data_IF_485508832888
#
_entry.id   IF_485508832888
#
_cell.length_a   1.000
_cell.length_b   1.000
_cell.length_c   1.000
_cell.angle_alpha   90.00
_cell.angle_beta   90.00
_cell.angle_gamma   90.00
#
_symmetry.space_group_name_H-M   'P 1'
#
loop_
_entity.id
_entity.type
_entity.pdbx_description
1 polymer ?
#
# COMPACT_ATOMS: atom_id res chain seq x y z
N UNK A 1 14.27 16.82 31.96
CA UNK A 1 13.30 15.33 31.70
C UNK A 1 14.14 14.98 30.22
N UNK A 2 14.66 13.45 30.17
CA UNK A 2 14.60 13.11 28.34
C UNK A 2 13.42 13.08 28.05
N UNK A 3 13.06 13.35 26.59
CA UNK A 3 12.00 13.26 25.44
C UNK A 3 12.29 12.03 25.14
N UNK A 4 11.21 11.33 25.50
CA UNK A 4 11.22 10.22 24.73
C UNK A 4 10.49 10.29 23.58
N UNK A 5 10.96 10.43 22.13
CA UNK A 5 10.09 10.02 21.33
C UNK A 5 10.77 10.31 19.86
N UNK A 6 9.97 9.71 18.83
CA UNK A 6 10.27 9.56 17.75
C UNK A 6 9.43 9.72 16.53
N UNK A 7 9.95 10.23 15.17
CA UNK A 7 8.93 10.24 13.71
C UNK A 7 9.35 9.40 12.72
N UNK A 8 8.14 8.82 12.19
CA UNK A 8 9.16 8.02 11.25
C UNK A 8 7.52 8.40 10.14
N UNK A 9 7.94 7.93 8.81
CA UNK A 9 7.42 8.00 7.67
C UNK A 9 7.00 7.11 6.74
N UNK A 10 6.14 6.50 6.63
CA UNK A 10 6.41 4.82 6.16
C UNK A 10 5.51 4.97 4.71
N UNK A 11 5.84 4.49 3.02
CA UNK A 11 5.19 4.62 2.30
C UNK A 11 3.78 3.75 2.07
N UNK A 12 3.01 3.92 1.06
CA UNK A 12 2.39 3.09 0.12
C UNK A 12 2.85 1.66 -0.06
N UNK A 13 2.48 0.80 -0.12
CA UNK A 13 2.61 0.01 -1.27
C UNK A 13 1.31 -0.90 -1.87
N UNK A 14 1.29 -0.81 -3.62
CA UNK A 14 0.34 -1.71 -4.16
C UNK A 14 0.68 -2.89 -4.92
N UNK A 15 0.03 -3.66 -4.55
CA UNK A 15 -0.51 -5.35 -4.77
C UNK A 15 -0.34 -5.53 -6.50
N UNK A 16 0.70 -6.25 -6.81
CA UNK A 16 0.48 -6.95 -8.40
C UNK A 16 0.47 -8.15 -8.13
N UNK A 17 0.69 -8.84 -7.17
CA UNK A 17 -0.05 -10.41 -6.89
C UNK A 17 -0.97 -10.24 -5.89
N UNK A 18 -1.73 -10.35 -5.54
CA UNK A 18 -3.00 -9.90 -4.75
C UNK A 18 -2.72 -10.32 -3.18
N UNK A 19 -2.81 -9.55 -1.99
CA UNK A 19 -3.18 -10.63 -0.97
C UNK A 19 -4.63 -10.92 -0.56
N UNK A 20 -5.46 -12.11 -0.61
CA UNK A 20 -6.90 -12.41 -0.69
C UNK A 20 -7.10 -13.91 0.40
N UNK A 21 -7.28 -13.28 1.49
CA UNK A 21 -7.78 -14.39 2.16
C UNK A 21 -6.80 -14.53 3.95
N UNK A 22 -7.35 -15.47 4.69
CA UNK A 22 -6.44 -15.52 6.23
C UNK A 22 -6.59 -17.02 6.48
N UNK A 23 -5.39 -17.75 6.59
CA UNK A 23 -5.54 -19.09 7.32
C UNK A 23 -5.43 -18.96 9.01
N UNK A 24 -5.17 -17.90 8.99
CA UNK A 24 -5.25 -17.53 10.98
C UNK A 24 -5.44 -16.24 10.71
N UNK A 25 -6.98 -15.58 11.25
CA UNK A 25 -6.92 -14.05 12.09
C UNK A 25 -6.64 -13.76 13.18
N UNK A 26 -6.04 -14.16 14.12
CA UNK A 26 -5.11 -13.61 15.45
C UNK A 26 -3.48 -13.62 14.72
N UNK A 27 -2.85 -14.25 14.03
CA UNK A 27 -1.65 -13.84 13.83
C UNK A 27 -1.93 -13.36 12.29
N UNK A 28 -2.70 -12.75 11.29
CA UNK A 28 -2.80 -12.61 10.42
C UNK A 28 -1.91 -13.16 9.03
N UNK A 29 -2.34 -14.33 9.41
CA UNK A 29 -1.53 -15.34 7.97
C UNK A 29 -2.22 -15.79 6.69
N UNK A 30 -1.73 -15.13 5.79
CA UNK A 30 -2.03 -15.09 4.59
C UNK A 30 -2.44 -16.83 4.05
N UNK A 31 -3.75 -16.76 3.00
CA UNK A 31 -3.79 -17.65 2.30
C UNK A 31 -2.97 -18.00 1.40
N UNK A 32 -2.52 -16.86 0.74
CA UNK A 32 -1.44 -16.95 -0.28
C UNK A 32 -0.36 -15.76 0.02
N UNK A 33 0.95 -15.84 -0.49
CA UNK A 33 1.87 -15.38 -0.64
C UNK A 33 1.38 -13.90 -1.77
N UNK A 34 1.96 -12.98 -1.40
CA UNK A 34 1.93 -11.72 -2.48
C UNK A 34 2.76 -10.67 -2.92
N UNK A 35 2.90 -9.96 -3.61
CA UNK A 35 3.91 -9.18 -4.07
C UNK A 35 3.37 -7.66 -4.40
N UNK A 36 3.99 -6.24 -3.72
CA UNK A 36 3.64 -5.56 -4.41
C UNK A 36 4.56 -4.43 -4.91
N UNK A 37 4.83 -3.39 -5.66
CA UNK A 37 5.29 -2.56 -5.02
C UNK A 37 5.37 -1.30 -4.22
N UNK A 38 6.42 -0.71 -3.93
CA UNK A 38 6.54 0.39 -3.08
C UNK A 38 6.04 1.96 -3.93
N UNK A 39 5.80 2.44 -2.92
CA UNK A 39 5.26 3.86 -3.69
C UNK A 39 6.22 4.82 -3.00
N UNK A 40 6.57 5.90 -3.74
CA UNK A 40 7.62 7.43 -3.02
C UNK A 40 6.76 7.88 -2.69
N UNK A 41 7.55 8.08 -1.10
CA UNK A 41 6.77 8.21 0.09
C UNK A 41 6.66 10.26 -0.19
N UNK A 42 7.37 10.65 -0.61
CA UNK A 42 7.11 12.16 -0.94
C UNK A 42 5.81 12.44 -1.89
N UNK A 43 5.44 11.63 -2.13
CA UNK A 43 3.99 11.77 -2.41
C UNK A 43 2.43 10.84 -2.13
N UNK A 44 2.78 9.68 -1.15
CA UNK A 44 1.75 8.81 -0.66
C UNK A 44 2.67 8.02 0.07
N UNK A 45 2.04 8.96 1.63
CA UNK A 45 2.67 8.31 2.77
C UNK A 45 1.78 8.23 3.93
N UNK A 46 1.94 7.35 5.01
CA UNK A 46 1.36 8.22 6.71
C UNK A 46 2.96 8.50 7.69
N UNK A 47 2.62 9.35 8.04
CA UNK A 47 3.53 9.92 9.38
C UNK A 47 2.85 9.59 10.82
N UNK A 48 3.69 8.91 10.88
CA UNK A 48 3.41 8.65 12.89
C UNK A 48 4.49 9.17 13.65
N UNK A 49 4.10 10.29 14.66
CA UNK A 49 5.07 10.13 16.04
C UNK A 49 4.47 8.91 16.77
N UNK A 50 5.10 8.90 17.93
CA UNK A 50 5.32 7.76 18.95
C UNK A 50 6.12 8.21 20.22
N UNK A 51 6.06 8.62 21.49
CA UNK A 51 6.02 9.53 22.01
C UNK A 51 5.98 8.26 23.93
N UNK A 52 7.02 8.00 24.42
CA UNK A 52 6.61 7.22 25.86
C UNK A 52 6.95 8.19 26.48
N UNK A 53 6.30 8.31 28.25
CA UNK A 53 6.30 9.63 29.28
C UNK A 53 5.81 8.12 30.21
N UNK A 54 7.09 8.38 31.33
CA UNK A 54 6.44 7.36 32.98
C UNK A 54 5.12 8.19 33.12
N UNK A 55 4.61 9.84 33.22
CA UNK A 55 3.53 10.72 33.61
C UNK A 55 2.32 9.98 32.81
N UNK A 56 2.02 9.34 31.57
CA UNK A 56 1.32 9.08 30.69
C UNK A 56 0.22 8.02 31.63
N UNK A 57 -0.92 8.17 31.88
CA UNK A 57 -1.44 6.99 32.44
C UNK A 57 -2.08 6.13 31.23
N UNK A 58 -2.61 6.14 30.39
CA UNK A 58 -2.81 5.23 29.25
C UNK A 58 -2.10 5.38 27.74
N UNK A 59 -2.07 4.58 27.08
CA UNK A 59 -1.79 4.19 25.63
C UNK A 59 -2.81 4.92 24.98
N UNK A 60 -2.48 6.20 23.87
CA UNK A 60 -3.57 7.23 23.23
C UNK A 60 -3.03 7.05 21.71
N UNK A 61 -4.28 7.13 20.52
CA UNK A 61 -3.71 7.40 19.66
C UNK A 61 -4.69 7.97 18.93
N UNK A 62 -4.35 8.70 18.07
CA UNK A 62 -4.99 9.84 17.19
C UNK A 62 -4.69 10.16 15.84
N UNK A 63 -5.90 9.49 15.02
CA UNK A 63 -5.30 9.66 13.36
C UNK A 63 -6.28 10.79 12.90
N UNK A 64 -5.14 11.46 11.97
CA UNK A 64 -5.68 12.79 11.23
C UNK A 64 -6.20 13.70 12.16
N UNK A 65 -5.90 13.58 13.27
CA UNK A 65 -6.06 14.90 14.34
C UNK A 65 -7.34 14.31 15.19
N UNK A 66 -7.97 13.39 14.90
CA UNK A 66 -8.83 12.24 15.77
C UNK A 66 -8.59 11.54 16.98
N UNK A 67 -8.99 11.35 17.58
CA UNK A 67 -8.87 10.84 18.81
C UNK A 67 -9.25 9.13 18.70
N UNK A 68 -8.96 8.38 18.62
CA UNK A 68 -9.26 6.94 17.95
C UNK A 68 -8.59 5.76 19.63
N UNK A 69 -9.55 5.30 19.70
CA UNK A 69 -9.78 3.93 20.94
C UNK A 69 -9.44 2.74 20.67
N UNK A 70 -7.82 3.10 21.60
CA UNK A 70 -6.96 1.52 21.65
C UNK A 70 -7.91 0.05 22.34
N UNK A 71 -8.51 0.26 21.55
CA UNK A 71 -9.45 -1.41 21.89
C UNK A 71 -9.01 -2.68 22.34
N UNK A 72 -9.01 -2.90 23.92
CA UNK A 72 -8.55 -3.92 24.40
C UNK A 72 -8.68 -5.58 23.27
N UNK A 73 -7.46 -6.05 23.20
CA UNK A 73 -7.33 -7.05 22.19
C UNK A 73 -7.42 -6.90 20.42
N UNK A 74 -7.21 -5.32 20.38
CA UNK A 74 -7.40 -5.07 19.04
C UNK A 74 -5.85 -4.82 18.56
N UNK A 75 -5.80 -5.09 16.89
CA UNK A 75 -4.55 -4.86 16.23
C UNK A 75 -3.71 -4.32 16.62
N UNK A 76 -3.93 -2.94 16.96
CA UNK A 76 -3.04 -1.81 17.43
C UNK A 76 -2.22 -2.11 18.81
N UNK A 77 -3.48 -2.37 19.92
CA UNK A 77 -2.64 -2.63 20.88
C UNK A 77 -1.79 -4.15 20.96
N UNK A 78 -1.98 -5.25 20.01
CA UNK A 78 -1.23 -6.40 19.83
C UNK A 78 0.43 -5.88 19.32
N UNK A 79 0.26 -4.70 18.55
CA UNK A 79 1.17 -4.29 17.98
C UNK A 79 2.25 -3.21 19.31
N UNK A 80 1.38 -2.63 19.97
CA UNK A 80 2.39 -1.81 20.87
C UNK A 80 2.52 -3.24 21.81
N UNK A 81 2.11 -3.74 22.16
CA UNK A 81 2.67 -4.73 23.55
C UNK A 81 3.72 -5.75 22.56
N UNK A 82 3.82 -5.94 21.59
CA UNK A 82 4.78 -6.76 20.93
C UNK A 82 6.11 -6.15 20.75
N UNK A 83 6.05 -4.38 20.53
CA UNK A 83 6.80 -3.75 20.32
C UNK A 83 7.73 -3.46 21.59
N UNK A 84 6.66 -3.07 22.73
CA UNK A 84 7.19 -3.14 24.47
C UNK A 84 8.24 -4.65 24.63
N UNK A 85 7.39 -5.39 24.37
CA UNK A 85 7.68 -6.72 24.55
C UNK A 85 9.45 -7.06 23.70
N UNK A 86 9.58 -6.31 22.25
CA UNK A 86 11.03 -6.25 22.46
C UNK A 86 11.90 -5.45 22.91
N UNK A 87 11.63 -3.93 23.20
CA UNK A 87 11.93 -3.18 24.13
C UNK A 87 12.47 -3.85 25.22
N UNK A 88 12.04 -4.30 26.00
CA UNK A 88 11.89 -5.20 27.02
C UNK A 88 13.44 -6.34 26.95
N UNK A 89 13.17 -7.68 25.93
CA UNK A 89 14.13 -8.28 25.95
C UNK A 89 15.58 -7.95 25.31
N UNK A 90 15.31 -6.98 24.08
CA UNK A 90 16.27 -6.76 23.10
C UNK A 90 17.43 -5.62 23.72
N UNK A 91 16.55 -5.04 24.65
CA UNK A 91 17.75 -3.70 24.86
C UNK A 91 17.49 -3.43 26.48
N UNK A 92 16.41 -3.90 27.31
CA UNK A 92 16.25 -3.19 28.65
C UNK A 92 17.20 -4.73 29.44
N UNK A 93 16.79 -5.73 29.06
CA UNK A 93 17.41 -7.07 29.38
C UNK A 93 18.42 -7.24 29.75
N UNK A 94 19.26 -6.26 28.39
CA UNK A 94 20.41 -6.79 28.17
C UNK A 94 21.47 -5.39 28.72
N UNK A 95 20.79 -4.62 28.94
CA UNK A 95 21.73 -3.12 29.42
C UNK A 95 20.14 -2.61 30.77
N UNK A 96 21.07 -3.67 31.99
CA UNK A 96 20.25 -2.71 32.69
C UNK A 96 20.44 -1.51 33.79
N UNK A 97 20.77 -0.27 32.70
CA UNK A 97 21.25 0.74 32.65
C UNK A 97 20.20 1.23 32.12
N UNK A 98 19.54 0.59 31.13
CA UNK A 98 18.07 1.61 29.71
C UNK A 98 17.31 1.98 30.67
N UNK A 99 17.02 3.19 30.18
CA UNK A 99 15.59 3.69 30.36
C UNK A 99 14.25 2.28 30.13
N UNK A 100 13.64 2.16 31.37
CA UNK A 100 12.47 0.95 31.16
C UNK A 100 11.11 1.71 30.35
N UNK A 101 11.75 1.74 29.19
CA UNK A 101 10.42 2.62 28.25
C UNK A 101 9.36 1.33 28.28
N UNK A 102 9.82 0.09 27.89
CA UNK A 102 8.68 -1.16 27.78
C UNK A 102 7.64 -0.76 28.65
N UNK A 103 7.54 -0.01 30.16
CA UNK A 103 7.06 0.06 30.89
C UNK A 103 5.84 1.13 30.73
N UNK A 104 6.48 2.40 30.08
CA UNK A 104 6.38 3.68 29.48
C UNK A 104 4.34 3.40 29.12
N UNK A 105 3.79 4.37 29.26
CA UNK A 105 1.97 4.38 28.24
C UNK A 105 2.60 5.25 27.34
N UNK A 106 2.13 5.25 25.83
CA UNK A 106 2.89 5.56 24.56
C UNK A 106 1.75 6.59 23.95
N UNK A 107 1.51 7.80 23.84
CA UNK A 107 0.78 8.61 22.86
C UNK A 107 1.56 8.59 21.63
N UNK A 108 0.37 8.35 20.72
CA UNK A 108 0.94 7.89 19.10
C UNK A 108 -0.15 9.12 18.17
N UNK A 109 0.76 9.91 17.28
CA UNK A 109 -0.28 10.73 16.28
C UNK A 109 0.04 10.35 15.13
N UNK A 110 -1.30 9.88 13.99
CA UNK A 110 -1.07 9.35 12.83
C UNK A 110 -1.41 10.57 12.33
N UNK A 111 -0.85 10.30 10.93
CA UNK A 111 -1.64 11.42 9.67
C UNK A 111 -0.90 10.85 7.94
N UNK A 112 -2.06 10.98 7.37
CA UNK A 112 -2.26 10.16 5.68
C UNK A 112 -2.12 11.95 5.28
N UNK A 113 -1.18 11.91 4.14
CA UNK A 113 -1.16 12.80 3.09
C UNK A 113 -2.49 12.65 2.43
N UNK A 114 -3.17 11.40 2.13
CA UNK A 114 -3.87 11.37 0.74
C UNK A 114 -5.02 10.68 1.70
N UNK A 115 -6.15 10.80 0.71
CA UNK A 115 -7.78 10.57 1.07
C UNK A 115 -7.33 8.99 2.17
N UNK A 116 -8.09 8.83 3.50
CA UNK A 116 -8.41 7.51 4.07
C UNK A 116 -9.15 6.74 3.97
N UNK A 117 -9.56 5.90 3.39
CA UNK A 117 -10.15 5.25 2.78
C UNK A 117 -10.78 4.65 1.33
N UNK A 118 -9.71 5.72 0.25
CA UNK A 118 -10.06 5.65 -1.00
C UNK A 118 -9.53 4.25 -1.53
N UNK A 119 -9.44 3.21 -0.71
CA UNK A 119 -8.38 2.15 -1.69
C UNK A 119 -6.74 2.05 -1.73
N UNK A 120 -6.02 3.20 -1.07
CA UNK A 120 -5.04 3.14 -1.78
C UNK A 120 -3.92 3.09 0.05
N UNK A 121 -4.25 1.64 0.42
CA UNK A 121 -3.73 0.81 0.93
C UNK A 121 -3.52 1.64 2.51
N UNK A 122 -4.17 2.25 2.99
CA UNK A 122 -3.37 3.62 3.97
C UNK A 122 -3.60 2.67 5.40
N UNK A 123 -4.37 1.52 5.72
CA UNK A 123 -4.09 0.88 6.30
C UNK A 123 -2.25 0.07 6.37
N UNK A 124 -2.12 -0.09 5.50
CA UNK A 124 -0.44 -0.91 5.38
C UNK A 124 0.64 0.26 5.31
N UNK A 125 0.30 1.70 5.11
CA UNK A 125 1.02 2.30 5.25
C UNK A 125 1.15 2.96 6.65
N UNK A 126 0.03 3.09 7.37
CA UNK A 126 -0.16 3.43 8.83
C UNK A 126 0.43 2.48 9.92
N UNK A 127 0.23 1.48 9.43
CA UNK A 127 0.77 0.26 10.84
C UNK A 127 2.38 0.29 10.35
N UNK A 128 3.08 0.71 9.28
CA UNK A 128 4.20 0.43 8.87
C UNK A 128 4.62 1.68 9.44
N UNK A 129 4.36 2.58 9.61
CA UNK A 129 4.92 4.00 9.90
C UNK A 129 4.91 4.30 11.75
N UNK A 130 3.52 3.40 11.92
CA UNK A 130 3.55 2.85 13.16
C UNK A 130 4.59 2.50 13.79
N UNK A 131 4.72 0.96 13.51
CA UNK A 131 5.99 -0.02 13.82
C UNK A 131 7.50 0.86 13.73
N UNK A 132 7.63 1.38 12.62
CA UNK A 132 8.82 2.00 12.24
C UNK A 132 9.11 3.42 13.66
N UNK A 133 8.41 4.06 13.91
CA UNK A 133 8.29 5.05 14.96
C UNK A 133 8.21 4.35 15.98
N UNK A 134 7.80 3.31 16.65
CA UNK A 134 7.82 2.74 18.04
C UNK A 134 9.26 1.91 17.58
N UNK A 135 10.16 1.12 16.70
CA UNK A 135 11.06 0.84 16.87
C UNK A 135 12.34 1.68 16.76
N UNK A 136 12.35 3.41 16.22
CA UNK A 136 12.72 4.06 16.37
C UNK A 136 13.19 5.02 17.83
N UNK A 137 11.88 5.31 18.43
CA UNK A 137 11.73 5.30 19.44
C UNK A 137 12.46 4.45 20.92
N UNK A 138 11.87 3.21 20.67
CA UNK A 138 12.47 1.95 21.22
C UNK A 138 14.03 1.86 21.36
N UNK A 139 14.47 2.58 20.02
CA UNK A 139 16.29 2.12 19.56
C UNK A 139 16.16 0.63 19.06
N UNK A 140 15.35 -0.06 19.16
CA UNK A 140 15.60 -1.26 18.72
C UNK A 140 16.58 -2.03 17.40
N UNK A 141 17.68 -2.91 18.11
CA UNK A 141 18.54 -3.54 17.12
C UNK A 141 17.72 -4.39 16.13
N UNK A 142 17.22 -4.76 15.88
CA UNK A 142 16.44 -5.58 15.08
C UNK A 142 16.38 -5.14 13.56
N UNK A 143 16.16 -6.62 12.60
CA UNK A 143 15.90 -6.32 11.10
C UNK A 143 14.27 -5.82 10.51
N UNK A 144 14.52 -5.24 9.50
CA UNK A 144 13.34 -4.74 9.12
C UNK A 144 12.50 -5.94 8.71
N UNK A 145 12.69 -7.42 8.32
CA UNK A 145 12.13 -8.80 8.38
C UNK A 145 11.35 -9.09 9.98
N UNK A 146 12.23 -9.03 10.82
CA UNK A 146 11.76 -8.85 12.62
C UNK A 146 10.10 -8.00 12.60
N UNK A 147 10.49 -6.44 12.24
CA UNK A 147 9.30 -5.66 12.42
C UNK A 147 8.30 -6.04 11.52
N UNK A 148 8.94 -6.30 10.45
CA UNK A 148 7.57 -7.25 8.94
C UNK A 148 6.44 -8.16 9.69
N UNK A 149 7.06 -9.24 10.45
CA UNK A 149 6.38 -9.75 11.57
C UNK A 149 5.13 -9.21 12.22
N UNK A 150 5.57 -8.22 12.87
CA UNK A 150 4.79 -7.11 14.06
C UNK A 150 3.56 -6.22 12.92
N UNK A 151 4.43 -5.57 12.24
CA UNK A 151 3.47 -5.09 11.17
C UNK A 151 2.34 -5.91 10.63
N UNK A 152 2.53 -7.25 9.86
CA UNK A 152 1.74 -8.23 9.65
C UNK A 152 0.41 -8.19 10.64
N UNK A 153 0.50 -8.21 11.77
CA UNK A 153 -0.23 -8.74 12.40
C UNK A 153 -1.14 -6.79 12.88
N UNK A 154 -0.84 -6.07 13.05
CA UNK A 154 -1.76 -4.52 12.62
C UNK A 154 -2.52 -4.61 10.91
N UNK A 155 -1.77 -4.77 10.25
CA UNK A 155 -2.51 -5.41 8.69
C UNK A 155 -1.51 -6.02 7.83
N UNK A 156 -2.02 -6.97 7.82
CA UNK A 156 -0.87 -7.92 6.55
C UNK A 156 -0.28 -7.68 5.62
N UNK A 157 -1.05 -6.34 4.72
CA UNK A 157 -0.11 -5.48 4.05
C UNK A 157 0.84 -4.85 4.18
N UNK A 158 1.01 -4.24 5.31
CA UNK A 158 1.78 -3.49 6.33
C UNK A 158 3.10 -3.76 6.18
N UNK A 159 3.56 -5.65 6.30
CA UNK A 159 5.00 -5.62 6.22
C UNK A 159 5.87 -5.62 4.77
N UNK A 160 4.78 -5.38 3.74
CA UNK A 160 5.72 -4.83 2.47
C UNK A 160 5.89 -3.40 2.88
N UNK A 161 5.80 -3.04 3.30
CA UNK A 161 5.42 -1.11 3.52
C UNK A 161 6.99 -0.93 4.39
N UNK A 162 7.59 -1.88 4.77
CA UNK A 162 8.88 -2.03 5.69
C UNK A 162 10.25 -1.92 5.03
N UNK A 163 9.84 -2.03 3.44
CA UNK A 163 10.93 -2.21 2.00
C UNK A 163 10.38 -1.23 1.40
N UNK A 164 11.84 -1.02 0.33
CA UNK A 164 11.39 -0.21 -0.85
C UNK A 164 11.47 -1.29 -2.13
N UNK A 165 11.21 -0.59 -3.05
CA UNK A 165 11.16 -1.15 -4.10
C UNK A 165 10.18 -2.39 -4.15
N UNK A 166 10.39 -3.63 -4.75
CA UNK A 166 9.45 -4.75 -4.98
C UNK A 166 9.88 -5.56 -3.53
N UNK A 167 8.21 -5.52 -3.30
CA UNK A 167 8.47 -6.48 -1.58
C UNK A 167 7.44 -7.81 -2.09
N UNK A 168 7.95 -8.92 -1.58
CA UNK A 168 7.38 -9.73 -1.88
C UNK A 168 6.67 -10.24 0.29
N UNK A 169 5.32 -11.16 -0.03
CA UNK A 169 4.75 -11.45 1.34
C UNK A 169 5.00 -12.91 1.38
N UNK A 170 5.70 -13.62 2.03
CA UNK A 170 5.70 -15.39 1.94
C UNK A 170 4.23 -15.61 2.94
N UNK A 171 3.90 -16.61 2.51
CA UNK A 171 2.70 -17.29 2.69
C UNK A 171 3.35 -17.85 4.46
N UNK A 172 4.54 -18.65 4.43
CA UNK A 172 4.85 -19.01 5.19
C UNK A 172 4.09 -20.63 5.20
N UNK A 173 4.50 -21.37 6.37
CA UNK A 173 3.71 -22.66 6.74
C UNK A 173 4.09 -22.87 8.13
N UNK A 174 4.84 -22.48 8.97
CA UNK A 174 4.72 -22.40 10.14
C UNK A 174 3.33 -22.01 10.91
N UNK A 175 2.75 -22.70 12.26
CA UNK A 175 1.54 -22.07 12.71
C UNK A 175 1.86 -21.06 13.21
N UNK A 176 2.98 -20.99 14.00
CA UNK A 176 3.25 -19.40 14.76
C UNK A 176 3.64 -18.53 14.18
N UNK A 177 3.34 -18.91 12.45
CA UNK A 177 3.81 -17.77 11.39
C UNK A 177 4.82 -17.21 11.46
N UNK A 178 5.99 -17.30 12.42
CA UNK A 178 7.58 -17.41 12.26
C UNK A 178 7.99 -16.49 10.78
N UNK A 179 7.93 -17.40 9.86
CA UNK A 179 7.96 -17.65 8.29
C UNK A 179 7.24 -16.92 7.41
N UNK A 180 6.42 -16.72 7.81
CA UNK A 180 5.38 -15.70 6.94
C UNK A 180 5.85 -14.18 7.36
N UNK A 181 6.83 -14.09 6.73
CA UNK A 181 7.50 -12.34 6.53
C UNK A 181 7.95 -11.83 5.28
N UNK A 182 8.09 -10.15 5.20
CA UNK A 182 8.31 -9.44 4.33
C UNK A 182 9.74 -9.94 3.74
N UNK A 183 10.05 -9.44 2.28
CA UNK A 183 11.01 -9.88 1.73
C UNK A 183 11.25 -8.71 0.59
N UNK A 184 12.80 -8.35 0.38
CA UNK A 184 12.60 -7.48 -0.29
C UNK A 184 12.85 -8.02 -2.27
N UNK A 185 12.29 -8.76 -3.08
CA UNK A 185 12.62 -9.06 -4.41
C UNK A 185 13.51 -7.83 -5.02
N UNK A 186 14.09 -6.73 -5.35
CA UNK A 186 14.53 -5.68 -5.96
C UNK A 186 14.34 -4.33 -5.09
N UNK A 187 15.40 -3.53 -4.71
CA UNK A 187 15.69 -2.05 -4.13
C UNK A 187 14.47 -1.38 -5.06
N UNK A 188 14.20 -0.41 -5.12
CA UNK A 188 13.59 0.62 -5.39
C UNK A 188 14.35 1.60 -6.92
N UNK A 189 16.10 1.60 -6.73
CA UNK A 189 17.25 1.85 -7.62
C UNK A 189 17.27 0.36 -8.82
N UNK A 190 16.52 -0.50 -8.99
CA UNK A 190 16.27 -1.47 -9.05
C UNK A 190 15.80 -1.08 -10.66
N UNK A 191 14.66 -0.74 -10.78
CA UNK A 191 13.94 0.30 -11.51
C UNK A 191 13.45 1.41 -11.89
N UNK A 192 14.26 2.12 -12.04
CA UNK A 192 13.85 3.84 -11.43
C UNK A 192 13.22 4.01 -12.79
N UNK A 193 12.69 3.86 -13.49
CA UNK A 193 11.74 4.26 -15.04
C UNK A 193 10.43 3.87 -14.61
N UNK A 194 10.13 2.62 -13.63
CA UNK A 194 9.09 2.27 -13.34
C UNK A 194 8.02 3.19 -12.76
N UNK A 195 6.70 3.93 -13.18
CA UNK A 195 5.99 5.31 -12.68
C UNK A 195 4.53 4.54 -12.24
N UNK A 196 4.17 5.09 -11.48
CA UNK A 196 2.70 4.93 -11.48
C UNK A 196 1.58 5.91 -11.27
N UNK A 197 0.66 5.81 -11.97
CA UNK A 197 -0.83 6.90 -12.55
C UNK A 197 -1.57 6.61 -11.46
N UNK A 198 -2.25 7.12 -10.65
CA UNK A 198 -3.42 6.52 -9.42
C UNK A 198 -4.64 7.50 -9.81
N UNK A 199 -5.62 6.68 -10.25
CA UNK A 199 -6.83 7.30 -10.92
C UNK A 199 -7.93 7.26 -9.54
N UNK A 200 -7.83 8.71 -9.00
CA UNK A 200 -9.16 8.74 -7.82
C UNK A 200 -10.08 8.32 -8.28
N UNK A 201 -11.41 7.93 -7.92
CA UNK A 201 -12.40 7.76 -8.98
C UNK A 201 -13.49 7.55 -7.60
N UNK A 202 -13.41 7.22 -6.05
CA UNK A 202 -14.38 7.04 -4.93
C UNK A 202 -13.13 7.67 -4.00
N UNK A 203 -13.66 8.04 -2.69
CA UNK A 203 -12.87 8.88 -1.61
C UNK A 203 -13.90 8.31 -0.51
N UNK A 204 -15.04 8.01 -0.50
CA UNK A 204 -16.03 7.27 0.16
C UNK A 204 -15.23 6.22 1.13
N UNK A 205 -15.76 5.66 2.18
CA UNK A 205 -16.00 4.24 2.52
C UNK A 205 -16.65 3.10 1.93
N UNK A 206 -16.14 2.32 1.71
CA UNK A 206 -15.99 0.80 1.13
C UNK A 206 -17.67 0.17 1.43
N UNK A 207 -18.51 -0.61 0.63
CA UNK A 207 -19.39 -1.32 1.41
C UNK A 207 -19.12 -2.50 2.02
N UNK A 208 -18.11 -3.15 2.19
CA UNK A 208 -17.80 -4.49 2.70
C UNK A 208 -16.44 -4.38 2.39
N UNK A 209 -15.97 -4.06 4.30
CA UNK A 209 -14.34 -3.99 4.34
C UNK A 209 -13.57 -5.52 3.67
N UNK A 210 -12.51 -4.91 3.60
CA UNK A 210 -11.47 -6.07 2.97
C UNK A 210 -11.56 -7.11 4.12
N UNK A 211 -11.53 -7.09 5.57
CA UNK A 211 -11.69 -7.97 6.29
C UNK A 211 -12.59 -8.66 6.29
N UNK A 212 -14.05 -8.53 6.61
CA UNK A 212 -15.28 -9.34 6.16
C UNK A 212 -15.19 -9.94 5.19
N UNK A 213 -14.64 -9.31 3.75
CA UNK A 213 -14.66 -9.34 2.53
C UNK A 213 -13.54 -10.79 2.43
N UNK A 214 -12.78 -10.75 2.95
CA UNK A 214 -11.27 -11.57 3.04
C UNK A 214 -12.02 -13.20 3.99
N UNK A 215 -12.65 -12.73 5.00
CA UNK A 215 -13.07 -13.86 5.68
C UNK A 215 -14.31 -14.99 5.14
N UNK A 216 -14.99 -14.07 4.24
CA UNK A 216 -15.97 -14.85 3.81
C UNK A 216 -16.13 -15.19 2.11
N UNK A 217 -14.91 -14.86 1.52
CA UNK A 217 -14.39 -15.25 0.41
C UNK A 217 -13.51 -16.89 0.68
N UNK A 218 -12.80 -16.60 1.85
CA UNK A 218 -12.41 -17.87 2.38
C UNK A 218 -13.32 -18.91 2.71
N UNK A 219 -14.65 -19.14 3.08
CA UNK A 219 -15.40 -19.73 3.71
C UNK A 219 -16.35 -20.01 2.26
N UNK A 220 -16.35 -19.31 1.36
CA UNK A 220 -17.64 -19.38 0.28
C UNK A 220 -16.78 -19.94 -1.49
N UNK A 221 -15.99 -19.31 -1.45
CA UNK A 221 -15.11 -19.76 -3.22
C UNK A 221 -14.39 -20.30 -3.15
N UNK A 222 -14.78 -21.36 -3.84
CA UNK A 222 -13.88 -22.28 -4.69
C UNK A 222 -13.20 -21.66 -5.46
N UNK A 223 -13.06 -20.77 -6.55
CA UNK A 223 -12.14 -19.86 -7.40
C UNK A 223 -11.31 -19.43 -6.02
N UNK A 224 -11.41 -18.92 -5.46
CA UNK A 224 -9.54 -18.81 -4.31
C UNK A 224 -9.20 -19.88 -3.92
N UNK A 225 -9.59 -21.26 -3.61
CA UNK A 225 -9.00 -22.59 -3.85
C UNK A 225 -8.02 -22.81 -4.43
N UNK A 226 -8.70 -22.90 -5.81
CA UNK A 226 -7.71 -22.71 -6.93
C UNK A 226 -6.55 -21.75 -7.34
N UNK A 227 -7.03 -20.49 -6.91
CA UNK A 227 -5.82 -19.61 -7.08
C UNK A 227 -4.69 -19.85 -5.79
N UNK A 228 -5.13 -19.99 -4.77
CA UNK A 228 -4.04 -20.27 -3.45
C UNK A 228 -3.11 -21.49 -3.88
N UNK A 229 -4.11 -22.86 -4.56
CA UNK A 229 -2.98 -23.89 -4.97
C UNK A 229 -2.08 -23.72 -6.20
N UNK A 230 -2.55 -22.89 -7.31
CA UNK A 230 -2.16 -23.01 -8.40
C UNK A 230 -1.75 -22.18 -9.34
N UNK A 231 -2.71 -21.17 -9.13
CA UNK A 231 -2.51 -19.89 -9.75
C UNK A 231 -1.03 -18.50 -9.31
N UNK A 232 -1.30 -18.36 -7.56
CA UNK A 232 -0.64 -17.36 -6.97
C UNK A 232 0.94 -18.10 -7.16
N UNK A 233 1.36 -19.56 -6.73
CA UNK A 233 3.04 -19.77 -6.94
C UNK A 233 3.31 -19.61 -8.24
N UNK A 234 2.98 -20.11 -9.07
CA UNK A 234 2.80 -19.65 -10.54
C UNK A 234 3.27 -18.22 -10.62
N UNK A 235 2.94 -17.63 -10.56
CA UNK A 235 2.75 -15.87 -11.00
C UNK A 235 3.59 -15.05 -10.09
N UNK A 236 3.96 -15.66 -8.71
CA UNK A 236 5.20 -15.25 -8.01
C UNK A 236 6.46 -15.64 -8.64
N UNK A 237 6.25 -17.13 -9.18
CA UNK A 237 7.75 -16.77 -9.62
C UNK A 237 7.56 -16.06 -10.83
N UNK A 238 6.94 -16.41 -11.74
CA UNK A 238 6.85 -15.44 -12.98
C UNK A 238 7.21 -13.36 -12.87
N UNK A 239 6.61 -13.47 -11.74
CA UNK A 239 6.48 -11.50 -11.61
C UNK A 239 7.84 -11.56 -11.03
N UNK A 240 8.29 -11.72 -10.27
CA UNK A 240 9.72 -12.05 -9.52
C UNK A 240 10.87 -12.25 -10.58
N UNK A 241 10.38 -12.96 -11.93
CA UNK A 241 11.11 -13.12 -13.04
C UNK A 241 11.20 -11.90 -13.63
N UNK A 242 10.42 -11.27 -14.01
CA UNK A 242 9.98 -10.40 -14.59
C UNK A 242 10.77 -8.78 -13.73
N UNK A 243 10.64 -8.53 -12.89
CA UNK A 243 11.06 -8.12 -12.61
C UNK A 243 12.32 -7.62 -12.50
N UNK A 244 13.27 -8.81 -11.93
CA UNK A 244 15.05 -8.83 -11.91
C UNK A 244 15.28 -8.89 -13.72
N UNK A 245 14.67 -8.98 -14.31
CA UNK A 245 14.19 -8.61 -16.19
C UNK A 245 14.28 -7.17 -16.35
N UNK A 246 13.48 -6.43 -15.44
CA UNK A 246 12.61 -5.24 -16.05
C UNK A 246 11.84 -5.58 -17.41
N UNK A 247 11.46 -6.93 -17.49
CA UNK A 247 10.47 -6.94 -18.50
C UNK A 247 9.10 -6.45 -17.96
N UNK A 248 9.09 -5.53 -18.94
CA UNK A 248 7.37 -4.62 -18.44
C UNK A 248 6.36 -4.98 -19.34
N UNK A 249 6.69 -5.87 -20.16
CA UNK A 249 5.32 -6.61 -20.97
C UNK A 249 4.99 -7.91 -19.71
N UNK A 250 5.97 -8.94 -19.25
CA UNK A 250 5.91 -10.08 -18.64
C UNK A 250 4.93 -9.29 -17.23
N UNK A 251 5.56 -8.14 -16.74
CA UNK A 251 5.26 -7.50 -15.48
C UNK A 251 3.32 -7.13 -15.91
N UNK A 252 3.46 -6.39 -16.62
CA UNK A 252 2.50 -5.67 -17.04
C UNK A 252 1.15 -7.27 -17.13
N UNK A 253 1.65 -7.95 -17.89
CA UNK A 253 0.59 -9.02 -17.62
C UNK A 253 0.12 -9.42 -16.97
N UNK A 254 1.27 -9.98 -15.99
CA UNK A 254 0.87 -11.06 -14.96
C UNK A 254 -0.06 -9.86 -14.00
N UNK A 255 0.27 -8.56 -13.79
CA UNK A 255 -0.44 -8.01 -12.73
C UNK A 255 -1.98 -7.64 -13.21
N UNK A 256 -2.10 -7.44 -14.54
CA UNK A 256 -2.83 -7.15 -15.34
C UNK A 256 -4.58 -8.44 -14.50
N UNK A 257 -3.66 -9.82 -15.21
CA UNK A 257 -4.43 -10.91 -14.87
C UNK A 257 -4.47 -11.33 -13.49
N UNK A 258 -3.56 -10.91 -12.45
CA UNK A 258 -3.96 -11.04 -11.23
C UNK A 258 -4.74 -10.35 -10.59
N UNK A 259 -4.84 -8.98 -10.84
CA UNK A 259 -6.30 -7.77 -10.24
C UNK A 259 -7.49 -8.43 -11.37
N UNK A 260 -7.11 -9.05 -12.25
CA UNK A 260 -8.70 -9.58 -12.88
C UNK A 260 -9.25 -10.98 -11.88
N UNK A 261 -8.21 -12.00 -11.73
CA UNK A 261 -8.64 -12.92 -11.04
C UNK A 261 -8.95 -12.44 -9.77
N UNK A 262 -8.53 -11.61 -8.86
CA UNK A 262 -9.16 -11.14 -7.57
C UNK A 262 -10.21 -10.59 -7.55
N UNK A 263 -10.63 -10.09 -8.51
CA UNK A 263 -11.98 -9.46 -8.80
C UNK A 263 -13.41 -10.71 -8.87
N UNK A 264 -12.46 -11.61 -9.49
CA UNK A 264 -13.72 -12.52 -10.11
C UNK A 264 -13.75 -13.35 -8.39
N UNK A 265 -12.63 -13.26 -8.25
CA UNK A 265 -12.58 -14.20 -6.64
C UNK A 265 -13.86 -13.80 -5.58
N UNK A 266 -13.57 -12.18 -5.56
CA UNK A 266 -14.47 -11.37 -4.93
C UNK A 266 -15.97 -11.59 -5.67
N UNK A 267 -16.66 -11.64 -6.26
CA UNK A 267 -17.53 -12.35 -7.37
C UNK A 267 -18.40 -13.32 -7.14
N UNK A 268 -17.21 -14.68 -7.02
CA UNK A 268 -17.73 -16.17 -6.84
C UNK A 268 -17.51 -15.82 -5.18
N UNK A 269 -17.35 -15.07 -3.75
CA UNK A 269 -18.04 -15.22 -3.13
C UNK A 269 -19.43 -14.98 -2.46
N UNK A 270 -20.12 -15.93 -1.67
CA UNK A 270 -21.32 -15.47 -1.14
C UNK A 270 -21.93 -14.94 0.13
N UNK A 271 -22.63 -13.89 0.14
CA UNK A 271 -23.18 -13.22 -1.50
C UNK A 271 -21.65 -12.71 -1.92
N UNK A 272 -22.22 -12.21 -3.21
CA UNK A 272 -20.99 -11.63 -4.22
C UNK A 272 -20.45 -10.05 -3.84
N UNK A 273 -19.15 -10.00 -3.72
CA UNK A 273 -18.25 -8.70 -3.28
C UNK A 273 -18.51 -7.81 -4.48
N UNK A 274 -18.49 -6.98 -4.84
CA UNK A 274 -18.59 -5.25 -6.44
C UNK A 274 -17.53 -4.56 -5.70
N UNK A 275 -16.49 -4.69 -5.94
CA UNK A 275 -15.08 -3.49 -5.27
C UNK A 275 -15.08 -2.39 -6.28
N UNK A 276 -15.03 -3.07 -7.82
CA UNK A 276 -15.28 -2.67 -9.19
C UNK A 276 -16.14 -1.88 -9.52
N UNK A 277 -16.93 -0.45 -10.03
CA UNK A 277 -17.66 0.28 -10.48
C UNK A 277 -17.85 0.15 -12.01
N UNK A 278 -18.73 1.12 -12.47
CA UNK A 278 -18.71 1.36 -14.30
C UNK A 278 -17.32 2.14 -14.46
N UNK A 279 -16.43 3.17 -13.40
CA UNK A 279 -15.64 3.71 -14.02
C UNK A 279 -14.68 2.79 -14.17
N UNK A 280 -14.41 1.85 -13.17
CA UNK A 280 -13.32 0.77 -12.66
C UNK A 280 -13.28 0.30 -14.08
N UNK A 281 -14.28 -0.30 -14.74
CA UNK A 281 -14.35 -0.85 -16.27
C UNK A 281 -13.96 -0.07 -17.49
N UNK A 282 -14.21 1.19 -17.39
CA UNK A 282 -14.02 2.26 -18.69
C UNK A 282 -12.33 2.36 -18.16
N UNK A 283 -11.90 3.00 -17.08
CA UNK A 283 -9.94 2.62 -17.10
C UNK A 283 -9.77 1.51 -17.59
N UNK A 284 -10.37 -0.17 -17.59
CA UNK A 284 -9.47 -1.03 -17.61
C UNK A 284 -9.82 -1.36 -19.60
N UNK A 285 -11.02 -1.07 -20.11
CA UNK A 285 -11.17 -0.91 -21.58
C UNK A 285 -10.17 0.20 -22.30
N UNK A 286 -10.24 1.13 -21.56
CA UNK A 286 -8.68 2.11 -21.97
C UNK A 286 -7.44 1.95 -21.95
N UNK A 287 -6.84 1.37 -20.88
CA UNK A 287 -5.55 0.52 -20.71
C UNK A 287 -5.48 -0.79 -21.85
N UNK A 288 -6.46 -1.51 -22.01
CA UNK A 288 -6.99 -2.74 -22.83
C UNK A 288 -6.60 -2.29 -24.22
N UNK A 289 -7.27 -1.21 -24.70
CA UNK A 289 -7.51 -0.57 -26.05
C UNK A 289 -5.88 -0.27 -26.26
N UNK A 290 -5.23 0.49 -25.12
CA UNK A 290 -3.44 1.09 -25.17
C UNK A 290 -2.87 0.23 -25.55
N UNK A 291 -2.95 -0.89 -24.95
CA UNK A 291 -1.88 -1.75 -24.68
C UNK A 291 -2.22 -2.80 -26.30
N UNK A 292 -3.58 -3.14 -27.35
CA UNK A 292 -3.85 -3.28 -28.37
C UNK A 292 -2.88 -2.45 -29.22
N UNK A 293 -2.68 -1.14 -29.21
CA UNK A 293 -2.13 -0.25 -30.33
C UNK A 293 -1.04 -0.35 -29.79
N UNK A 294 -0.37 -0.68 -28.39
CA UNK A 294 1.04 -1.04 -28.54
C UNK A 294 1.46 -1.92 -28.54
N UNK A 295 1.22 -3.07 -28.80
CA UNK A 295 1.19 -4.57 -29.20
C UNK A 295 1.54 -4.24 -30.59
N UNK A 296 0.50 -3.85 -31.52
CA UNK A 296 0.42 -3.91 -32.65
C UNK A 296 1.68 -3.30 -33.52
N UNK A 297 2.43 -1.93 -32.68
CA UNK A 297 3.24 -1.24 -32.80
C UNK A 297 4.65 -1.96 -32.38
N UNK A 298 4.57 -1.99 -31.63
CA UNK A 298 5.78 -2.55 -30.87
C UNK A 298 6.36 -4.09 -30.45
N UNK A 299 5.00 -4.88 -30.56
CA UNK A 299 4.91 -6.11 -29.66
C UNK A 299 4.91 -6.19 -28.09
N UNK A 300 4.83 -5.26 -27.54
CA UNK A 300 4.90 -5.38 -26.08
C UNK A 300 3.75 -4.37 -25.80
N UNK A 301 3.43 -4.74 -24.48
CA UNK A 301 2.22 -4.01 -23.57
C UNK A 301 3.00 -2.38 -22.73
N UNK A 302 2.48 -1.70 -22.66
CA UNK A 302 2.66 -0.39 -22.34
C UNK A 302 2.47 -0.04 -21.14
N UNK A 303 1.54 -0.59 -20.65
CA UNK A 303 0.45 -0.03 -19.08
C UNK A 303 -0.08 -1.39 -18.49
N UNK A 304 -0.20 -1.33 -17.00
CA UNK A 304 -0.22 -2.26 -16.64
C UNK A 304 -1.90 -1.62 -15.57
N UNK A 305 -3.11 -1.82 -15.48
CA UNK A 305 -4.21 -1.73 -14.52
C UNK A 305 -3.85 -2.65 -13.37
N UNK A 306 -4.04 -2.36 -12.11
CA UNK A 306 -4.65 -3.19 -10.99
C UNK A 306 -5.33 -2.71 -9.77
N UNK A 307 -6.45 -2.95 -9.29
CA UNK A 307 -6.86 -2.60 -8.46
C UNK A 307 -6.93 -3.37 -7.21
N UNK A 308 -7.01 -2.97 -5.80
CA UNK A 308 -7.35 -3.26 -5.08
C UNK A 308 -8.91 -3.41 -4.56
N UNK A 309 -9.07 -3.69 -3.13
CA UNK A 309 -10.99 -3.78 -2.78
C UNK A 309 -11.59 -2.67 -2.68
N UNK A 310 -11.49 -1.86 -4.22
CA UNK A 310 -12.38 -0.63 -3.75
C UNK A 310 -12.25 -0.26 -5.59
N UNK A 311 -12.39 0.87 -6.16
CA UNK A 311 -12.81 1.06 -7.54
C UNK A 311 -11.66 1.91 -8.27
N UNK A 312 -10.64 2.37 -7.41
CA UNK A 312 -9.65 3.31 -7.65
C UNK A 312 -8.52 2.44 -8.50
N UNK A 313 -8.21 3.01 -9.53
CA UNK A 313 -7.01 2.43 -10.65
C UNK A 313 -5.81 2.71 -10.28
N UNK A 314 -4.37 1.72 -10.21
CA UNK A 314 -3.24 2.04 -10.36
C UNK A 314 -3.20 1.43 -11.46
N UNK A 315 -2.38 2.39 -12.12
CA UNK A 315 -1.47 1.84 -13.62
C UNK A 315 -0.38 2.33 -13.61
N UNK A 316 0.22 1.07 -13.58
CA UNK A 316 1.80 1.13 -13.90
C UNK A 316 2.09 1.42 -15.83
N UNK A 317 3.32 2.33 -15.34
CA UNK A 317 3.87 2.37 -16.46
C UNK A 317 5.21 3.02 -16.56
N UNK A 318 6.20 2.70 -17.78
CA UNK A 318 7.37 3.42 -18.02
C UNK A 318 7.41 4.89 -17.88
N UNK A 319 8.20 5.52 -17.38
CA UNK A 319 8.27 6.75 -17.26
C UNK A 319 8.23 7.66 -18.71
N UNK A 320 8.83 7.05 -19.95
CA UNK A 320 8.35 7.85 -21.28
C UNK A 320 6.94 7.19 -21.88
N UNK A 321 5.84 6.79 -21.17
CA UNK A 321 5.11 6.44 -21.92
C UNK A 321 3.75 7.08 -20.61
N UNK A 322 4.42 7.40 -19.43
CA UNK A 322 3.34 8.00 -18.29
C UNK A 322 2.32 9.41 -18.87
N UNK A 323 3.39 10.11 -20.22
CA UNK A 323 2.24 11.30 -20.97
C UNK A 323 1.38 11.06 -21.46
N UNK A 324 1.53 10.41 -22.07
CA UNK A 324 0.53 9.42 -22.96
C UNK A 324 -0.72 8.63 -22.28
N UNK A 325 -0.27 8.23 -21.07
CA UNK A 325 -1.50 7.55 -20.01
C UNK A 325 -2.17 8.77 -19.22
N UNK A 326 -1.49 9.99 -18.69
CA UNK A 326 -2.26 10.85 -18.34
C UNK A 326 -3.01 11.53 -18.98
N UNK A 327 -2.62 11.40 -20.23
CA UNK A 327 -3.78 12.34 -21.56
C UNK A 327 -5.02 11.76 -22.06
N UNK A 328 -4.58 10.27 -22.00
CA UNK A 328 -5.65 9.34 -22.35
C UNK A 328 -6.72 9.46 -20.81
N UNK A 329 -6.49 9.19 -19.76
CA UNK A 329 -7.63 9.26 -18.37
C UNK A 329 -7.97 11.07 -18.56
N UNK A 330 -7.08 12.17 -18.99
CA UNK A 330 -7.91 13.59 -18.87
C UNK A 330 -8.62 13.45 -20.21
N UNK A 331 -8.40 12.87 -21.16
CA UNK A 331 -9.83 12.98 -22.66
C UNK A 331 -10.50 12.57 -21.87
N UNK A 332 -10.45 11.44 -21.26
CA UNK A 332 -12.13 10.30 -21.27
C UNK A 332 -12.72 10.57 -19.72
N UNK A 333 -12.06 11.40 -19.15
CA UNK A 333 -12.28 12.11 -17.16
C UNK A 333 -11.82 13.31 -17.52
N UNK A 334 -12.62 14.57 -17.48
CA UNK A 334 -11.97 15.95 -17.39
C UNK A 334 -11.37 16.46 -16.49
N UNK A 335 -12.66 16.05 -15.47
CA UNK A 335 -12.65 16.45 -13.83
C UNK A 335 -11.27 15.96 -13.38
N UNK A 336 -10.24 15.16 -13.71
CA UNK A 336 -9.43 14.74 -13.01
C UNK A 336 -8.45 15.74 -13.12
N UNK A 337 -8.28 16.62 -14.21
CA UNK A 337 -7.53 17.96 -14.21
C UNK A 337 -7.34 18.59 -13.46
N UNK A 338 -8.59 18.77 -12.22
CA UNK A 338 -8.86 19.54 -11.31
C UNK A 338 -7.85 19.49 -10.63
N UNK A 339 -7.81 17.87 -9.55
CA UNK A 339 -6.85 17.35 -9.11
C UNK A 339 -5.52 16.71 -9.61
N UNK A 340 -4.64 16.99 -10.85
CA UNK A 340 -3.78 16.50 -10.97
C UNK A 340 -2.65 17.80 -10.84
N UNK A 341 -1.90 17.12 -9.83
CA UNK A 341 -0.79 17.74 -9.86
C UNK A 341 0.67 17.54 -10.80
N UNK A 342 1.08 18.23 -11.62
CA UNK A 342 2.17 17.96 -12.68
C UNK A 342 3.46 17.97 -11.83
N UNK A 343 3.85 17.20 -11.12
CA UNK A 343 4.88 17.50 -9.86
C UNK A 343 6.38 16.46 -10.87
N UNK A 344 5.92 16.18 -11.98
CA UNK A 344 7.18 15.52 -12.84
C UNK A 344 7.27 16.45 -13.93
N UNK A 345 7.08 17.78 -14.58
CA UNK A 345 7.17 18.38 -15.31
C UNK A 345 6.72 17.88 -16.57
N UNK A 346 5.46 16.93 -16.75
CA UNK A 346 4.68 16.31 -18.05
C UNK A 346 4.63 16.98 -18.99
N UNK A 347 4.64 17.77 -18.72
CA UNK A 347 3.82 19.23 -19.74
C UNK A 347 4.82 20.28 -19.82
N UNK A 348 6.17 20.39 -19.80
CA UNK A 348 6.66 21.78 -19.19
C UNK A 348 6.94 22.21 -20.54
N UNK A 349 6.92 21.69 -21.81
CA UNK A 349 7.39 21.92 -22.14
C UNK A 349 5.91 21.46 -24.24
N UNK A 350 5.38 21.40 -23.43
CA UNK A 350 4.10 21.31 -24.50
C UNK A 350 2.79 21.43 -23.48
N UNK A 351 2.42 22.41 -24.15
CA UNK A 351 1.21 22.75 -23.87
C UNK A 351 -0.55 22.68 -24.23
N UNK A 352 0.11 21.22 -25.04
CA UNK A 352 -0.79 20.38 -26.19
C UNK A 352 -1.66 19.26 -24.76
N UNK A 353 -2.44 19.34 -24.38
CA UNK A 353 -2.82 18.38 -23.28
C UNK A 353 -4.01 17.38 -24.32
N UNK A 354 -3.47 15.99 -24.65
CA UNK A 354 -4.50 14.84 -25.25
C UNK A 354 -4.04 14.93 -26.39
N UNK A 355 -3.24 14.32 -27.09
CA UNK A 355 -2.75 13.86 -28.30
C UNK A 355 -3.56 11.94 -28.43
N UNK A 356 -4.32 11.81 -29.60
CA UNK A 356 -5.27 10.74 -29.46
C UNK A 356 -4.02 9.89 -29.99
N UNK A 357 -3.86 8.83 -29.26
CA UNK A 357 -2.77 7.41 -29.91
C UNK A 357 -3.16 7.19 -30.95
N UNK A 358 -2.43 7.40 -31.91
CA UNK A 358 -2.96 6.96 -33.43
C UNK A 358 -3.11 5.37 -33.31
N UNK A 359 -4.46 5.24 -33.55
CA UNK A 359 -5.06 3.55 -34.36
C UNK A 359 -5.83 3.57 -32.78
N UNK A 360 -5.81 4.36 -31.96
CA UNK A 360 -6.69 3.94 -30.90
C UNK A 360 -8.11 4.19 -31.15
N UNK A 361 -8.84 2.94 -30.88
CA UNK A 361 -10.43 2.95 -31.17
C UNK A 361 -11.32 3.74 -30.02
N UNK A 362 -11.66 4.80 -30.24
CA UNK A 362 -12.24 5.46 -29.20
C UNK A 362 -13.50 4.99 -29.06
N UNK A 363 -14.37 3.77 -30.26
CA UNK A 363 -15.61 3.74 -29.10
C UNK A 363 -15.55 2.51 -28.62
N UNK A 364 -14.42 2.44 -27.50
CA UNK A 364 -14.17 1.43 -26.39
C UNK A 364 -14.90 2.27 -25.27
N UNK A 365 -14.41 3.54 -25.35
CA UNK A 365 -15.38 4.21 -23.93
C UNK A 365 -15.62 5.14 -24.09
N UNK A 366 -16.71 5.80 -23.80
CA UNK A 366 -17.30 6.97 -23.18
C UNK A 366 -17.02 8.17 -22.25
N UNK A 367 -16.63 9.14 -22.44
CA UNK A 367 -16.43 10.44 -21.78
C UNK A 367 -17.20 9.98 -20.53
N UNK A 368 -16.94 10.57 -18.95
CA UNK A 368 -17.09 10.16 -17.72
C UNK A 368 -16.67 11.39 -16.97
N UNK A 369 -18.12 12.61 -17.30
CA UNK A 369 -18.06 13.41 -16.07
C UNK A 369 -18.10 13.12 -14.73
N UNK A 370 -17.02 13.80 -13.22
CA UNK A 370 -17.10 13.25 -12.24
C UNK A 370 -16.60 11.91 -11.94
N UNK A 371 -16.30 11.10 -13.27
CA UNK A 371 -15.98 9.36 -12.94
C UNK A 371 -14.28 9.74 -12.12
N UNK A 372 -13.33 10.22 -12.79
CA UNK A 372 -12.32 10.36 -12.10
C UNK A 372 -11.54 11.93 -11.57
N UNK A 373 -11.62 11.85 -10.04
CA UNK A 373 -11.92 12.97 -9.14
C UNK A 373 -10.44 13.64 -8.86
N UNK A 374 -9.23 12.91 -9.43
CA UNK A 374 -8.32 13.76 -9.37
C UNK A 374 -7.15 12.41 -9.81
N UNK A 375 -5.93 12.79 -10.29
CA UNK A 375 -4.95 11.81 -10.51
C UNK A 375 -3.47 12.25 -9.69
N UNK A 376 -3.19 11.09 -9.21
CA UNK A 376 -1.64 11.02 -8.55
C UNK A 376 -0.95 10.42 -9.02
N UNK A 377 0.27 11.03 -9.68
CA UNK A 377 1.52 10.63 -10.41
C UNK A 377 2.84 10.46 -9.26
N UNK A 378 2.90 9.19 -9.62
CA UNK A 378 4.55 8.55 -8.67
C UNK A 378 4.79 7.73 -8.96
N UNK A 379 5.93 7.30 -8.30
CA UNK A 379 7.01 6.20 -9.23
C UNK A 379 7.47 5.25 -7.68
N UNK A 380 8.35 4.42 -7.95
CA UNK A 380 8.92 3.09 -7.08
C UNK A 380 9.73 4.15 -6.03
N UNK A 381 8.94 3.92 -4.67
CA UNK A 381 9.97 4.43 -3.48
C UNK A 381 10.60 3.59 -2.39
N UNK A 382 11.39 3.79 -1.54
CA UNK A 382 11.72 3.50 -0.69
C UNK A 382 11.07 2.94 0.58
N UNK A 383 11.33 2.25 1.53
CA UNK A 383 10.86 2.11 2.80
C UNK A 383 10.79 3.22 3.98
N UNK A 384 10.60 2.70 4.93
CA UNK A 384 10.15 3.71 5.88
C UNK A 384 11.58 4.64 6.04
N UNK A 385 11.37 5.44 6.40
CA UNK A 385 12.25 7.20 6.74
C UNK A 385 12.17 7.15 8.59
N UNK A 386 13.12 7.37 9.69
CA UNK A 386 13.01 8.20 10.59
C UNK A 386 12.85 9.94 10.19
N UNK A 387 12.27 10.46 10.87
CA UNK A 387 12.17 11.99 10.47
C UNK A 387 12.68 12.62 11.89
N UNK A 388 13.44 13.76 11.31
CA UNK A 388 13.29 14.93 12.53
C UNK A 388 12.19 15.58 13.82
N UNK A 389 12.67 16.09 14.52
CA UNK A 389 11.47 17.02 15.19
C UNK A 389 11.10 18.01 14.60
N UNK A 390 11.58 18.85 13.70
CA UNK A 390 10.64 19.44 13.34
C UNK A 390 9.39 18.49 12.60
N UNK A 391 9.52 17.75 12.15
CA UNK A 391 8.29 16.81 11.76
C UNK A 391 7.49 16.41 12.65
N UNK A 392 7.87 16.09 13.55
CA UNK A 392 6.94 15.17 14.96
C UNK A 392 5.43 16.18 15.23
N UNK A 393 4.58 15.02 14.74
CA UNK A 393 2.98 15.64 14.92
C UNK A 393 2.58 15.76 16.44
N UNK A 394 3.35 15.40 17.43
CA UNK A 394 3.19 15.46 18.51
C UNK A 394 3.91 16.70 19.84
N UNK A 395 3.34 17.56 20.14
CA UNK A 395 3.77 19.09 21.20
C UNK A 395 4.32 18.70 22.13
N UNK A 396 4.99 18.97 23.15
CA UNK A 396 5.66 19.14 24.08
C UNK A 396 5.29 18.77 25.21
N UNK A 397 3.89 18.66 25.08
CA UNK A 397 2.75 17.96 26.56
C UNK A 397 2.55 16.36 25.62
N UNK A 398 2.65 16.29 24.50
CA UNK A 398 2.17 14.98 24.10
C UNK A 398 0.42 14.80 23.30
N UNK A 399 0.65 15.87 23.09
CA UNK A 399 -0.98 15.86 22.56
C UNK A 399 -0.62 16.37 20.97
N UNK A 400 -1.50 16.22 19.74
CA UNK A 400 -1.36 16.13 18.58
C UNK A 400 -1.29 18.18 18.03
N UNK A 401 0.04 18.22 17.14
CA UNK A 401 -0.15 19.80 16.45
C UNK A 401 -1.39 19.54 15.75
N UNK A 402 -1.93 20.62 15.85
CA UNK A 402 -2.74 21.24 14.30
C UNK A 402 -2.09 21.08 13.26
N UNK A 403 -1.79 20.50 12.73
CA UNK A 403 -1.58 20.24 11.33
C UNK A 403 -2.49 21.88 10.27
N UNK A 404 -1.22 22.65 9.71
CA UNK A 404 -1.95 23.68 9.09
C UNK A 404 -2.27 23.43 7.45
#
# INVERSE_FOLDING_TARGET
MSTYQATASAPVNIACIKYWGKRDTKLILPTNSSLSVTLDQDYLKSTTTSRADPSFEKDQLWLNGTEDEIKPGSRLETCIKEMKRLRKVEVEDKDPSAPKLSTYHVRIASYNNFPTAAGLASSASGFAALVSSLAALYKLPVSPSTLSLIARQGSGSACRSLYGGFVAWEQGTKADGSDSLAIQIAPESHWPTLHAVVCVVNDAKKGTSSTAGMQRTVETSPLLQHRIKHVVPQRMAEISDAIRARDFDAFARITMQDSNQFHAVALDTDPPIFYMNDVSKAIVALIVEYNRVAIEKTGKRKAAYTYDAGPNAVIYVEQENVKEIVDLILQYFPDAAANFKDVFNLYANDQKKGAVVSGFNEAVAQKWEGGVKGIIHTKIGDGPRTLGENEALLDASGLPKKLA
#
